data_IF_809349446051
#
_entry.id   IF_809349446051
#
_cell.length_a   1.000
_cell.length_b   1.000
_cell.length_c   1.000
_cell.angle_alpha   90.00
_cell.angle_beta   90.00
_cell.angle_gamma   90.00
#
_symmetry.space_group_name_H-M   'P 1'
#
loop_
_entity.id
_entity.type
_entity.pdbx_description
1 polymer ?
#
# COMPACT_ATOMS: atom_id res chain seq x y z
N UNK A 1 -4.57 -5.22 -17.08
CA UNK A 1 -3.40 -5.70 -15.75
C UNK A 1 -2.41 -4.33 -15.40
N UNK A 2 -2.25 -3.47 -14.56
CA UNK A 2 -0.86 -2.57 -14.73
C UNK A 2 0.27 -3.24 -15.01
N UNK A 3 1.12 -2.90 -16.09
CA UNK A 3 2.64 -3.62 -15.86
C UNK A 3 3.74 -3.08 -15.15
N UNK A 4 4.71 -3.47 -15.09
CA UNK A 4 5.85 -2.68 -14.46
C UNK A 4 5.62 -1.80 -14.33
N UNK A 5 5.75 -0.61 -15.72
CA UNK A 5 6.22 0.85 -15.71
C UNK A 5 4.80 1.77 -14.90
N UNK A 6 3.49 1.15 -15.20
CA UNK A 6 2.24 1.67 -14.40
C UNK A 6 2.36 1.41 -12.99
N UNK A 7 2.81 0.33 -12.62
CA UNK A 7 3.18 0.21 -10.74
C UNK A 7 4.19 0.98 -10.22
N UNK A 8 4.79 1.35 -11.07
CA UNK A 8 5.84 2.00 -10.69
C UNK A 8 5.69 3.65 -10.78
N UNK A 9 4.80 4.19 -11.74
CA UNK A 9 4.23 5.23 -11.72
C UNK A 9 3.61 5.79 -10.49
N UNK A 10 2.49 4.67 -9.98
CA UNK A 10 1.41 4.98 -9.08
C UNK A 10 2.27 4.93 -7.65
N UNK A 11 3.53 3.91 -7.65
CA UNK A 11 4.08 3.90 -6.34
C UNK A 11 4.70 5.32 -6.02
N UNK A 12 5.34 5.95 -7.38
CA UNK A 12 5.77 7.39 -7.52
C UNK A 12 4.91 8.64 -7.13
N UNK A 13 3.82 8.44 -7.71
CA UNK A 13 2.75 9.65 -7.44
C UNK A 13 2.16 9.18 -5.93
N UNK A 14 1.88 8.26 -5.02
CA UNK A 14 1.54 7.93 -4.10
C UNK A 14 2.91 8.36 -3.05
N UNK A 15 4.01 8.54 -3.51
CA UNK A 15 5.04 8.40 -2.27
C UNK A 15 5.19 10.05 -2.09
N UNK A 16 4.90 11.04 -2.62
CA UNK A 16 5.00 12.59 -1.70
C UNK A 16 3.37 12.69 -1.08
N UNK A 17 2.52 11.82 -1.42
CA UNK A 17 1.28 12.36 -0.69
C UNK A 17 1.49 11.39 0.33
N UNK A 18 1.50 9.97 0.44
CA UNK A 18 1.70 8.88 1.98
C UNK A 18 2.62 9.02 2.78
N UNK A 19 3.45 8.88 2.40
CA UNK A 19 4.96 9.13 2.85
C UNK A 19 5.05 9.99 4.54
N UNK A 20 5.20 9.70 5.90
CA UNK A 20 4.92 10.37 6.72
C UNK A 20 3.51 10.02 7.11
N UNK A 21 2.63 9.89 6.62
CA UNK A 21 1.55 9.79 6.86
C UNK A 21 1.26 8.25 8.00
N UNK A 22 0.75 8.09 9.52
CA UNK A 22 -0.23 7.20 9.83
C UNK A 22 -0.84 6.98 9.20
N UNK A 23 -1.35 5.28 9.57
CA UNK A 23 -2.37 4.68 9.84
C UNK A 23 -3.18 4.51 10.80
N UNK A 24 -4.21 5.24 11.15
CA UNK A 24 -5.15 5.32 12.43
C UNK A 24 -5.84 4.10 12.03
N UNK A 25 -6.67 4.35 10.79
CA UNK A 25 -7.42 3.07 10.86
C UNK A 25 -7.35 2.25 9.53
N UNK A 26 -8.09 1.27 9.37
CA UNK A 26 -8.14 -0.15 8.58
C UNK A 26 -9.60 -0.78 8.55
N UNK A 27 -10.12 -0.17 7.14
CA UNK A 27 -11.31 -1.60 7.35
C UNK A 27 -10.87 -2.73 5.67
N UNK A 28 -11.35 -3.58 6.24
CA UNK A 28 -11.14 -4.72 5.47
C UNK A 28 -12.38 -4.72 5.02
N UNK A 29 -13.12 -4.38 3.67
CA UNK A 29 -14.10 -5.12 3.51
C UNK A 29 -14.48 -6.52 3.03
N UNK A 30 -13.33 -7.14 3.06
CA UNK A 30 -13.65 -8.49 2.09
C UNK A 30 -12.37 -9.45 3.08
N UNK A 31 -12.60 -10.43 3.63
CA UNK A 31 -11.05 -10.91 4.47
C UNK A 31 -10.36 -11.56 3.62
N UNK A 32 -11.32 -12.16 2.42
CA UNK A 32 -10.19 -12.89 1.28
C UNK A 32 -9.15 -11.78 0.46
N UNK A 33 -9.90 -10.76 0.71
CA UNK A 33 -8.61 -9.41 -0.37
C UNK A 33 -7.38 -8.63 0.68
N UNK A 34 -7.33 -9.63 1.88
CA UNK A 34 -6.02 -8.94 2.80
C UNK A 34 -6.03 -10.19 3.98
N UNK A 35 -4.55 -10.54 3.72
CA UNK A 35 -3.73 -11.59 4.04
C UNK A 35 -2.88 -10.76 5.04
N UNK A 36 -2.98 -11.49 6.68
CA UNK A 36 -1.83 -10.55 7.64
C UNK A 36 -3.42 -10.35 8.47
N UNK A 37 -2.17 -9.26 9.92
CA UNK A 37 -3.40 -9.25 11.07
C UNK A 37 -2.87 -7.58 10.83
N UNK A 38 -4.07 -6.50 10.60
CA UNK A 38 -4.23 -5.40 10.27
C UNK A 38 -3.39 -4.45 11.50
N UNK A 39 -3.58 -5.56 12.85
CA UNK A 39 -3.57 -4.84 14.14
C UNK A 39 -1.91 -4.06 13.79
N UNK A 40 -1.35 -4.89 13.36
CA UNK A 40 0.16 -4.83 13.34
C UNK A 40 0.27 -3.08 12.35
N UNK A 41 -0.31 -2.88 11.55
CA UNK A 41 -0.53 -1.33 10.54
C UNK A 41 -0.78 -0.52 11.37
N UNK A 42 -1.94 -0.23 12.10
CA UNK A 42 -2.80 0.49 13.13
C UNK A 42 -1.38 1.01 13.76
N UNK A 43 -1.51 2.56 13.61
CA UNK A 43 -0.22 3.04 14.85
C UNK A 43 0.90 3.25 13.83
N UNK A 44 1.12 2.83 12.89
CA UNK A 44 2.37 2.85 12.44
C UNK A 44 2.67 4.16 11.24
N UNK A 45 3.80 4.29 11.18
CA UNK A 45 3.96 5.45 10.27
C UNK A 45 4.50 4.81 8.89
N UNK A 46 4.05 4.98 7.49
CA UNK A 46 4.75 4.76 6.50
C UNK A 46 5.68 5.75 5.96
N UNK A 47 7.21 5.10 6.28
CA UNK A 47 8.12 5.28 5.77
C UNK A 47 8.75 5.33 4.44
N UNK A 48 8.09 4.52 3.50
CA UNK A 48 8.58 4.15 2.58
C UNK A 48 7.73 3.39 1.53
N UNK A 49 7.44 3.74 0.26
CA UNK A 49 6.76 3.34 -1.16
C UNK A 49 8.01 2.86 -1.95
N UNK A 50 7.75 1.33 -2.31
CA UNK A 50 8.52 0.85 -3.36
C UNK A 50 7.73 -0.14 -4.04
N UNK A 51 8.12 -0.90 -4.94
CA UNK A 51 7.74 -1.77 -5.86
C UNK A 51 8.82 -3.25 -6.29
N UNK A 52 7.68 -3.95 -5.96
CA UNK A 52 8.21 -5.23 -6.65
C UNK A 52 7.65 -6.34 -7.20
N UNK A 53 7.75 -6.23 -8.47
CA UNK A 53 6.91 -6.71 -9.52
C UNK A 53 5.98 -5.79 -9.86
N UNK A 54 4.85 -6.83 -10.00
CA UNK A 54 3.75 -5.84 -10.28
C UNK A 54 2.80 -5.71 -8.79
N UNK A 55 3.64 -5.65 -7.94
CA UNK A 55 2.97 -5.02 -6.20
C UNK A 55 3.64 -4.05 -5.61
N UNK A 56 2.89 -3.02 -5.54
CA UNK A 56 3.20 -1.86 -4.72
C UNK A 56 3.37 -2.06 -3.11
N UNK A 57 4.92 -1.86 -2.69
CA UNK A 57 4.87 -2.35 -1.10
C UNK A 57 4.82 -1.05 -0.16
N UNK A 58 4.08 -0.81 0.54
CA UNK A 58 4.76 0.39 1.82
C UNK A 58 5.03 -0.33 2.93
N UNK A 59 6.27 0.52 3.05
CA UNK A 59 7.14 0.30 4.32
C UNK A 59 6.82 1.28 5.47
N UNK A 60 6.85 0.42 6.82
CA UNK A 60 6.32 0.91 7.96
C UNK A 60 7.22 0.83 8.80
N UNK A 61 7.14 1.84 10.00
CA UNK A 61 8.24 2.26 11.36
C UNK A 61 8.30 1.02 11.92
N UNK A 62 7.48 -0.29 12.04
CA UNK A 62 7.51 -1.55 12.81
C UNK A 62 8.33 -2.65 12.01
N UNK A 63 9.18 -2.32 10.93
CA UNK A 63 9.86 -3.29 9.29
C UNK A 63 8.75 -4.29 9.04
N UNK A 64 7.40 -4.11 9.34
CA UNK A 64 6.56 -4.43 8.51
C UNK A 64 6.48 -4.07 7.27
N UNK A 65 5.72 -4.79 6.06
CA UNK A 65 5.29 -4.19 4.85
C UNK A 65 3.84 -4.72 4.16
N UNK A 66 3.49 -3.47 3.91
CA UNK A 66 2.16 -3.76 3.28
C UNK A 66 2.35 -3.76 2.28
N UNK A 67 1.96 -5.08 1.25
CA UNK A 67 1.99 -5.23 0.00
C UNK A 67 0.64 -5.29 -1.09
N UNK A 68 0.51 -4.71 -1.91
CA UNK A 68 -0.81 -4.15 -2.86
C UNK A 68 -0.51 -4.82 -4.08
N UNK A 69 -1.51 -5.57 -4.34
CA UNK A 69 -1.20 -6.09 -5.72
C UNK A 69 -2.55 -6.07 -6.21
N UNK A 70 -2.60 -4.89 -7.61
CA UNK A 70 -3.83 -4.47 -8.38
C UNK A 70 -4.51 -5.53 -9.08
N UNK A 71 -4.10 -6.30 -9.38
CA UNK A 71 -4.36 -7.61 -10.40
C UNK A 71 -4.54 -7.01 -11.70
N UNK A 72 -6.09 -7.37 -12.55
CA UNK A 72 -6.59 -6.31 -13.67
C UNK A 72 -6.96 -5.27 -13.71
N UNK A 73 -7.92 -5.29 -12.45
CA UNK A 73 -8.46 -3.37 -12.87
C UNK A 73 -8.67 -3.14 -11.02
N UNK A 74 -7.61 -3.58 -9.82
CA UNK A 74 -7.61 -2.85 -8.56
C UNK A 74 -7.05 -1.14 -9.12
N UNK A 75 -7.73 -0.75 -7.93
CA UNK A 75 -7.33 0.87 -7.81
C UNK A 75 -6.82 1.10 -6.63
N UNK A 76 -6.12 2.34 -6.69
CA UNK A 76 -5.64 2.82 -5.60
C UNK A 76 -6.24 4.48 -5.48
N UNK A 77 -7.17 4.66 -4.47
CA UNK A 77 -7.58 5.92 -4.29
C UNK A 77 -7.26 6.80 -3.31
N UNK A 78 -6.63 7.98 -3.72
CA UNK A 78 -6.28 8.86 -2.51
C UNK A 78 -7.38 10.14 -2.30
N UNK A 79 -7.97 10.31 -1.04
CA UNK A 79 -8.92 11.38 -1.31
C UNK A 79 -8.74 12.75 0.00
N UNK A 80 -8.17 13.57 -0.85
CA UNK A 80 -7.87 14.80 -0.27
C UNK A 80 -9.13 15.14 1.22
#
# INVERSE_FOLDING_TARGET
>A
MPELPEVETIARDLKPLIVGQKIDQIFVLKEKSFIGDARYLIGQKICGISRCGKMIVLELTNKIFLAIHLKMTGQLIYKL
#
